data_IF_119636330590
#
_entry.id   IF_119636330590
#
_cell.length_a   1.000
_cell.length_b   1.000
_cell.length_c   1.000
_cell.angle_alpha   90.00
_cell.angle_beta   90.00
_cell.angle_gamma   90.00
#
_symmetry.space_group_name_H-M   'P 1'
#
loop_
_entity.id
_entity.type
_entity.pdbx_description
1 polymer ?
#
# COMPACT_ATOMS: atom_id res chain seq x y z
N UNK A 1 7.44 39.37 14.78
CA UNK A 1 8.23 38.64 14.02
C UNK A 1 7.28 37.48 14.65
N UNK A 2 5.94 37.02 13.16
CA UNK A 2 5.18 35.67 13.34
C UNK A 2 6.62 34.91 13.44
N UNK A 3 5.97 33.71 14.36
CA UNK A 3 7.31 32.56 14.43
C UNK A 3 6.02 31.80 12.84
N UNK A 4 6.94 31.76 12.22
CA UNK A 4 7.17 31.08 10.97
C UNK A 4 6.87 30.00 10.78
N UNK A 5 7.30 28.94 12.13
CA UNK A 5 7.39 27.54 12.15
C UNK A 5 6.04 26.92 11.42
N UNK A 6 6.03 25.94 10.69
CA UNK A 6 4.72 25.17 10.18
C UNK A 6 4.54 24.63 11.33
N UNK A 7 3.06 24.61 11.19
CA UNK A 7 2.50 24.19 12.40
C UNK A 7 2.24 22.43 11.32
N UNK A 8 2.15 21.56 12.35
CA UNK A 8 1.43 20.00 12.00
C UNK A 8 -0.20 19.94 11.49
N UNK A 9 -0.38 19.43 10.82
CA UNK A 9 -2.04 20.04 9.98
C UNK A 9 -2.75 19.44 11.68
N UNK A 10 -3.98 20.21 12.17
CA UNK A 10 -4.76 19.73 13.09
C UNK A 10 -5.66 18.03 12.86
N UNK A 11 -5.06 16.92 13.66
CA UNK A 11 -5.78 16.16 13.35
C UNK A 11 -4.77 14.84 12.76
N UNK A 12 -3.75 15.44 12.40
CA UNK A 12 -2.28 14.27 12.04
C UNK A 12 -1.50 14.24 13.06
N UNK A 13 -0.73 13.22 13.20
CA UNK A 13 0.40 13.07 14.01
C UNK A 13 1.32 13.08 12.82
N UNK A 14 2.70 13.49 13.27
CA UNK A 14 3.85 13.47 13.06
C UNK A 14 3.97 12.01 12.72
N UNK A 15 4.15 11.26 12.94
CA UNK A 15 4.37 9.62 13.09
C UNK A 15 3.83 9.33 11.76
N UNK A 16 2.24 9.37 11.36
CA UNK A 16 1.31 9.20 10.33
C UNK A 16 2.18 10.44 9.27
N UNK A 17 2.38 11.31 9.76
CA UNK A 17 2.67 12.19 8.11
C UNK A 17 4.40 11.44 7.78
N UNK A 18 5.06 11.03 8.81
CA UNK A 18 6.27 10.84 7.95
C UNK A 18 6.20 9.25 7.66
N UNK A 19 5.28 8.37 8.33
CA UNK A 19 4.86 7.11 7.48
C UNK A 19 4.58 7.63 6.24
N UNK A 20 3.63 8.23 5.99
CA UNK A 20 3.02 8.67 4.54
C UNK A 20 4.65 8.98 3.42
N UNK A 21 5.05 9.96 3.95
CA UNK A 21 6.26 10.35 3.15
C UNK A 21 7.55 9.15 2.54
N UNK A 22 7.96 8.42 3.51
CA UNK A 22 8.57 7.68 3.90
C UNK A 22 8.09 5.95 2.80
N UNK A 23 6.30 6.02 3.25
CA UNK A 23 6.51 4.61 2.65
C UNK A 23 5.43 5.29 0.85
N UNK A 24 5.48 6.54 0.32
CA UNK A 24 5.07 6.89 -1.04
C UNK A 24 6.73 6.87 -1.70
N UNK A 25 8.22 7.13 -1.08
CA UNK A 25 9.48 7.15 -1.54
C UNK A 25 9.35 5.46 -1.94
N UNK A 26 8.88 4.50 -0.90
CA UNK A 26 9.26 3.12 -1.14
C UNK A 26 8.51 2.54 -2.21
N UNK A 27 7.30 2.83 -2.48
CA UNK A 27 6.03 2.39 -2.80
C UNK A 27 6.16 2.81 -4.49
N UNK A 28 7.37 4.43 -4.60
CA UNK A 28 7.77 3.93 -6.23
C UNK A 28 9.02 3.72 -6.45
N UNK A 29 9.57 3.20 -5.92
CA UNK A 29 10.80 1.85 -6.48
C UNK A 29 10.45 1.04 -6.48
N UNK A 30 9.63 0.48 -5.71
CA UNK A 30 8.96 -0.80 -5.95
C UNK A 30 7.71 -0.80 -7.21
N UNK A 31 7.08 0.10 -7.49
CA UNK A 31 6.34 0.14 -8.35
C UNK A 31 6.86 0.42 -9.66
N UNK A 32 8.03 0.75 -10.17
CA UNK A 32 8.49 0.67 -11.08
C UNK A 32 9.42 -0.59 -11.14
N UNK A 33 9.86 -1.29 -10.32
CA UNK A 33 10.21 -2.76 -10.41
C UNK A 33 9.18 -3.70 -10.60
N UNK A 34 7.86 -3.07 -10.31
CA UNK A 34 6.88 -4.20 -10.69
C UNK A 34 6.28 -3.88 -12.21
N UNK A 35 6.21 -2.45 -12.24
CA UNK A 35 5.43 -2.23 -14.32
C UNK A 35 6.66 -2.93 -14.83
N UNK A 36 7.94 -2.66 -14.59
CA UNK A 36 9.01 -3.23 -15.50
C UNK A 36 9.34 -4.76 -15.51
N UNK A 37 9.47 -5.15 -14.59
CA UNK A 37 9.20 -6.76 -14.53
C UNK A 37 8.09 -7.38 -14.87
N UNK A 38 7.13 -7.23 -14.39
CA UNK A 38 6.10 -7.72 -14.72
C UNK A 38 4.93 -7.59 -15.54
N UNK A 39 5.18 -6.34 -16.36
CA UNK A 39 4.72 -5.71 -17.38
C UNK A 39 5.59 -5.22 -18.94
N UNK A 40 6.30 -4.84 -18.73
CA UNK A 40 7.43 -4.70 -19.59
C UNK A 40 8.61 -6.06 -20.47
N UNK A 41 8.90 -6.20 -19.20
CA UNK A 41 10.10 -7.72 -19.60
C UNK A 41 9.34 -9.02 -19.57
N UNK A 42 8.50 -9.21 -19.13
CA UNK A 42 7.66 -10.69 -19.23
C UNK A 42 7.23 -10.40 -20.37
N UNK A 43 7.10 -11.71 -21.09
CA UNK A 43 6.66 -12.10 -22.41
C UNK A 43 5.69 -11.52 -22.91
N UNK A 44 4.64 -12.04 -21.68
CA UNK A 44 3.36 -11.42 -22.26
C UNK A 44 2.02 -10.43 -21.56
N UNK A 45 3.41 -9.63 -20.56
CA UNK A 45 3.55 -9.26 -19.33
C UNK A 45 2.32 -9.18 -17.82
N UNK A 46 2.66 -11.15 -17.82
CA UNK A 46 1.85 -11.92 -16.94
C UNK A 46 0.33 -11.98 -16.68
N UNK A 47 0.15 -11.50 -18.12
CA UNK A 47 -1.78 -11.08 -17.79
C UNK A 47 -2.28 -12.90 -18.24
N UNK A 48 -1.31 -13.92 -17.53
CA UNK A 48 -2.07 -14.88 -17.93
C UNK A 48 -2.57 -15.68 -16.28
N UNK A 49 -3.14 -16.01 -15.52
CA UNK A 49 -3.26 -17.32 -14.51
C UNK A 49 -1.76 -17.59 -14.01
N UNK A 50 -1.13 -18.66 -15.34
CA UNK A 50 -0.42 -19.76 -15.62
C UNK A 50 0.97 -19.08 -15.43
N UNK A 51 1.19 -17.59 -16.35
CA UNK A 51 2.13 -16.75 -16.17
C UNK A 51 2.33 -16.56 -14.30
N UNK A 52 1.63 -16.17 -13.95
CA UNK A 52 1.67 -15.36 -12.19
C UNK A 52 1.87 -16.73 -11.72
N UNK A 53 1.15 -17.65 -11.59
CA UNK A 53 1.86 -18.42 -10.76
C UNK A 53 3.31 -19.40 -10.86
N UNK A 54 3.75 -18.89 -12.03
CA UNK A 54 4.62 -19.66 -12.61
C UNK A 54 5.92 -18.63 -11.88
N UNK A 55 5.74 -17.15 -12.49
CA UNK A 55 6.43 -16.35 -11.60
C UNK A 55 6.74 -16.17 -10.24
N UNK A 56 5.78 -16.42 -9.13
CA UNK A 56 5.48 -16.74 -7.75
C UNK A 56 5.98 -17.85 -7.28
N UNK A 57 6.43 -18.92 -8.33
CA UNK A 57 6.82 -20.03 -7.90
C UNK A 57 8.45 -20.12 -7.80
N UNK A 58 8.61 -19.75 -9.43
CA UNK A 58 10.00 -19.75 -10.08
C UNK A 58 11.06 -18.78 -9.24
N UNK A 59 10.50 -17.54 -8.70
CA UNK A 59 10.84 -16.55 -8.00
C UNK A 59 11.04 -15.96 -6.43
N UNK A 60 10.92 -16.70 -5.58
CA UNK A 60 11.34 -17.09 -4.44
C UNK A 60 11.14 -15.63 -3.28
N UNK A 61 11.91 -14.25 -4.13
CA UNK A 61 11.86 -12.96 -3.63
C UNK A 61 10.66 -12.55 -4.23
N UNK A 62 10.22 -12.72 -5.08
CA UNK A 62 8.59 -12.31 -5.95
C UNK A 62 7.69 -11.96 -4.40
N UNK A 63 7.32 -12.94 -3.67
CA UNK A 63 5.88 -12.95 -3.07
C UNK A 63 6.47 -12.24 -1.70
N UNK A 64 7.59 -12.16 -1.48
CA UNK A 64 8.35 -10.95 -0.33
C UNK A 64 8.17 -9.97 -0.73
N UNK A 65 8.98 -9.52 -2.35
CA UNK A 65 8.76 -8.10 -2.73
C UNK A 65 7.08 -7.50 -2.80
N UNK A 66 6.25 -8.10 -3.52
CA UNK A 66 5.04 -8.21 -3.74
C UNK A 66 4.07 -7.71 -2.39
N UNK A 67 4.89 -8.75 -1.10
CA UNK A 67 3.94 -8.75 0.19
C UNK A 67 4.40 -7.52 0.71
N UNK A 68 5.59 -7.05 0.62
CA UNK A 68 6.06 -5.61 1.22
C UNK A 68 5.57 -4.59 0.23
N UNK A 69 4.84 -4.59 -1.05
CA UNK A 69 4.34 -3.63 -1.94
C UNK A 69 2.80 -3.62 -1.10
N UNK A 70 2.50 -4.40 -0.92
CA UNK A 70 1.13 -4.68 -0.36
C UNK A 70 0.70 -3.87 0.86
N UNK A 71 1.83 -4.23 1.90
CA UNK A 71 1.58 -3.71 2.98
C UNK A 71 1.75 -2.14 3.40
N UNK A 72 2.27 -1.68 1.89
CA UNK A 72 2.94 -0.24 2.06
C UNK A 72 1.93 0.55 1.24
N UNK A 73 1.67 -0.26 0.28
CA UNK A 73 0.42 0.79 -0.67
C UNK A 73 -0.85 0.62 -0.59
N UNK A 74 -1.33 0.11 0.58
CA UNK A 74 -2.61 -0.25 1.53
C UNK A 74 -1.98 1.22 2.34
N UNK A 75 -1.29 1.18 3.07
CA UNK A 75 -0.74 1.88 4.38
C UNK A 75 -0.77 3.58 4.23
N UNK A 76 0.03 3.47 3.05
CA UNK A 76 0.17 5.00 2.20
C UNK A 76 -1.80 5.51 1.43
N UNK A 77 -1.57 4.73 1.03
CA UNK A 77 -3.06 5.59 0.43
C UNK A 77 -4.06 5.38 1.78
N UNK A 78 -4.46 4.72 2.46
CA UNK A 78 -5.74 5.02 3.61
C UNK A 78 -5.02 5.94 4.51
N UNK A 79 -3.40 6.31 5.12
CA UNK A 79 -3.18 7.17 5.70
C UNK A 79 -3.36 8.85 4.66
N UNK A 80 -2.98 8.72 3.34
CA UNK A 80 -2.83 9.52 2.71
C UNK A 80 -4.44 10.02 2.23
N UNK A 81 -5.30 9.26 2.21
CA UNK A 81 -6.65 9.44 1.82
C UNK A 81 -6.97 10.27 3.10
N UNK A 82 -7.21 9.92 4.30
CA UNK A 82 -7.38 10.33 5.34
C UNK A 82 -6.79 11.94 5.38
N UNK A 83 -5.68 12.11 5.19
CA UNK A 83 -4.78 13.03 5.18
C UNK A 83 -5.63 14.24 4.51
N UNK A 84 -6.04 14.00 2.82
CA UNK A 84 -7.01 14.35 1.97
C UNK A 84 -8.14 14.96 2.41
N UNK A 85 -8.78 13.59 3.47
CA UNK A 85 -10.09 14.45 4.25
C UNK A 85 -9.77 15.57 4.82
N UNK A 86 -8.98 15.09 5.58
CA UNK A 86 -8.81 16.30 6.83
C UNK A 86 -8.83 17.89 6.33
N UNK A 87 -8.42 17.96 4.94
CA UNK A 87 -8.50 19.23 4.51
C UNK A 87 -9.81 19.87 4.00
N UNK A 88 -10.88 18.35 4.51
CA UNK A 88 -12.01 18.79 3.77
C UNK A 88 -13.04 19.57 5.41
N UNK A 89 -12.30 19.81 6.05
CA UNK A 89 -12.78 20.10 7.90
C UNK A 89 -13.66 19.19 8.02
N UNK A 90 -13.72 17.81 8.20
CA UNK A 90 -14.25 16.78 8.47
C UNK A 90 -14.69 16.75 10.15
N UNK A 91 -15.89 16.68 10.53
CA UNK A 91 -16.21 16.46 12.09
C UNK A 91 -15.58 16.01 12.76
N UNK A 92 -15.59 15.89 14.20
CA UNK A 92 -14.89 14.64 15.02
C UNK A 92 -15.08 13.34 14.90
N UNK A 93 -16.82 13.38 14.65
CA UNK A 93 -17.49 11.71 14.67
C UNK A 93 -17.29 11.52 13.07
N UNK A 94 -17.04 12.16 11.99
CA UNK A 94 -16.72 11.23 10.76
C UNK A 94 -15.26 11.47 10.53
N UNK A 95 -14.23 11.84 11.38
CA UNK A 95 -12.89 11.44 11.15
C UNK A 95 -12.67 10.47 11.73
N UNK A 96 -13.44 10.17 13.01
CA UNK A 96 -13.55 8.69 14.09
C UNK A 96 -14.18 7.36 13.19
N UNK A 97 -15.38 7.20 12.71
CA UNK A 97 -16.19 6.57 11.60
C UNK A 97 -14.88 5.98 10.81
N UNK A 98 -14.19 7.32 9.62
CA UNK A 98 -13.42 6.63 8.63
C UNK A 98 -11.99 6.07 9.18
N UNK A 99 -11.56 6.74 10.40
CA UNK A 99 -10.65 6.04 11.61
C UNK A 99 -10.39 4.73 11.56
N UNK A 100 -12.14 4.28 12.21
CA UNK A 100 -11.96 2.64 12.46
C UNK A 100 -12.62 2.06 10.76
N UNK A 101 -13.02 2.61 9.92
CA UNK A 101 -13.67 2.11 8.37
C UNK A 101 -12.02 2.08 7.45
N UNK A 102 -11.13 2.90 7.46
CA UNK A 102 -9.29 2.83 6.94
C UNK A 102 -8.64 1.30 7.61
N UNK A 103 -9.29 1.29 9.53
CA UNK A 103 -8.75 0.65 10.07
C UNK A 103 -8.79 -1.42 9.24
N UNK A 104 -10.26 -1.18 9.29
CA UNK A 104 -11.02 -2.48 8.93
C UNK A 104 -10.75 -2.98 7.22
N UNK A 105 -10.64 -1.65 6.61
CA UNK A 105 -10.36 -1.88 5.24
C UNK A 105 -9.08 -2.15 4.96
N UNK A 106 -8.24 -1.76 5.56
CA UNK A 106 -6.73 -2.00 5.56
C UNK A 106 -6.27 -3.05 6.04
N UNK A 107 -6.69 -4.19 7.31
CA UNK A 107 -6.64 -5.13 7.33
C UNK A 107 -6.95 -6.12 6.74
N UNK A 108 -8.68 -5.86 6.68
CA UNK A 108 -8.77 -7.05 5.24
C UNK A 108 -8.14 -7.20 4.03
N UNK A 109 -7.78 -6.05 3.23
CA UNK A 109 -7.02 -5.82 2.40
C UNK A 109 -5.55 -6.37 2.05
N UNK A 110 -5.09 -6.57 3.47
CA UNK A 110 -3.99 -6.92 3.60
C UNK A 110 -3.64 -8.43 4.22
N UNK A 111 -4.68 -8.68 5.19
CA UNK A 111 -4.49 -10.14 5.14
C UNK A 111 -5.55 -11.17 3.94
N UNK A 112 -6.24 -10.57 3.24
CA UNK A 112 -6.81 -11.23 1.79
C UNK A 112 -5.29 -11.26 1.15
N UNK A 113 -4.81 -9.74 0.87
CA UNK A 113 -4.06 -10.32 0.03
C UNK A 113 -2.83 -10.97 0.43
N UNK A 114 -2.30 -10.98 1.94
CA UNK A 114 -1.29 -11.98 2.00
C UNK A 114 -1.83 -12.98 2.07
N UNK A 115 -2.73 -13.72 2.28
CA UNK A 115 -3.02 -15.39 1.96
C UNK A 115 -3.16 -15.32 0.76
N UNK A 116 -3.56 -14.59 -0.44
CA UNK A 116 -3.59 -14.89 -1.74
C UNK A 116 -2.19 -14.97 -2.39
N UNK A 117 -1.35 -14.45 -1.47
CA UNK A 117 0.61 -14.96 -2.20
C UNK A 117 0.63 -16.65 -1.57
N UNK A 118 0.66 -16.83 -0.77
CA UNK A 118 0.20 -18.16 -0.29
C UNK A 118 -0.70 -19.31 -1.37
N UNK A 119 -1.97 -19.07 -1.19
CA UNK A 119 -2.48 -19.59 -2.53
C UNK A 119 -2.23 -19.86 -3.75
N UNK A 120 -1.33 -18.45 -4.21
CA UNK A 120 -0.68 -18.80 -5.08
C UNK A 120 0.42 -19.74 -5.78
N UNK A 121 1.62 -19.18 -4.30
CA UNK A 121 2.54 -20.20 -3.78
C UNK A 121 2.30 -21.99 -4.36
N UNK A 122 1.09 -22.01 -3.72
CA UNK A 122 0.66 -23.31 -3.60
C UNK A 122 -0.31 -23.41 -4.68
N UNK A 123 -0.63 -23.47 -5.44
CA UNK A 123 -1.50 -23.39 -6.56
C UNK A 123 -1.11 -24.76 -7.38
N UNK A 124 -1.97 -25.96 -7.03
CA UNK A 124 -1.75 -26.65 -8.09
C UNK A 124 -0.11 -28.16 -7.53
N UNK A 125 -0.09 -27.58 -5.97
CA UNK A 125 0.29 -28.45 -5.74
C UNK A 125 -0.13 -29.52 -4.67
#
# INVERSE_FOLDING_TARGET
>A
MQNTLSQPKPGESYLLWLIKIVSGVLILAVLIIHFLVNHLFAPNGLLSHAEVVAYYRNYPIVPIMEGFFLVFVVAHSLIGSRSIILDLRPSPAVLKVLDYLFIAVGLFATAYGIWLLFAVINFGV
#
